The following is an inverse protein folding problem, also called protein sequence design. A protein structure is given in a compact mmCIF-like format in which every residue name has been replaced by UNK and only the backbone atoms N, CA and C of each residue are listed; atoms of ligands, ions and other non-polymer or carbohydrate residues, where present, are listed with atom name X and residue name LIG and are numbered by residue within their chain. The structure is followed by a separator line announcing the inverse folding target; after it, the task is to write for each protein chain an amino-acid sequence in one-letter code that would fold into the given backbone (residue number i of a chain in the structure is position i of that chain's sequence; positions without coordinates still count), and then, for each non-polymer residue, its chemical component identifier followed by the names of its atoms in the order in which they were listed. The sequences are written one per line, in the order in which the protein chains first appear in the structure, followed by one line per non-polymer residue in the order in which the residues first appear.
data_IF_795367070540
#
_entry.id   IF_795367070540
#
_cell.length_a   1.000
_cell.length_b   1.000
_cell.length_c   1.000
_cell.angle_alpha   90.00
_cell.angle_beta   90.00
_cell.angle_gamma   90.00
#
_symmetry.space_group_name_H-M   'P 1'
#
loop_
_entity.id
_entity.type
_entity.pdbx_description
1 polymer ?
#
# COMPACT_ATOMS: atom_id res chain seq x y z
N UNK A 1 38.12 65.62 -8.38
CA UNK A 1 36.85 65.36 -9.61
C UNK A 1 37.02 64.81 -10.69
N UNK A 2 38.35 63.64 -11.10
CA UNK A 2 37.77 62.44 -10.43
C UNK A 2 36.77 61.71 -11.75
N UNK A 3 37.38 61.03 -11.92
CA UNK A 3 37.18 59.33 -12.11
C UNK A 3 36.44 59.42 -13.81
N UNK A 4 37.43 59.02 -14.65
CA UNK A 4 37.41 57.88 -15.66
C UNK A 4 36.18 56.54 -15.27
N UNK A 5 35.58 56.54 -15.77
CA UNK A 5 34.44 55.82 -16.39
C UNK A 5 34.59 54.84 -17.01
N UNK A 6 34.95 53.21 -17.24
CA UNK A 6 35.64 52.15 -17.62
C UNK A 6 33.82 51.75 -18.91
N UNK A 7 34.20 52.04 -20.24
CA UNK A 7 33.37 50.98 -21.10
C UNK A 7 32.80 49.56 -20.22
N UNK A 8 31.48 49.66 -20.54
CA UNK A 8 31.23 47.69 -20.46
C UNK A 8 31.37 47.05 -21.39
N UNK A 9 31.95 45.96 -21.21
CA UNK A 9 31.89 44.75 -22.02
C UNK A 9 30.78 43.82 -22.61
N UNK A 10 30.76 43.88 -24.08
CA UNK A 10 29.52 43.14 -24.48
C UNK A 10 28.89 42.03 -23.84
N UNK A 11 27.46 41.68 -23.81
CA UNK A 11 27.39 40.26 -23.56
C UNK A 11 28.12 39.26 -24.28
N UNK A 12 28.85 37.90 -24.14
CA UNK A 12 29.36 36.91 -24.19
C UNK A 12 28.02 35.87 -25.05
N UNK A 13 28.18 35.38 -25.70
CA UNK A 13 27.40 34.62 -26.31
C UNK A 13 26.72 33.55 -25.36
N UNK A 14 24.87 33.49 -25.84
CA UNK A 14 24.15 32.95 -24.88
C UNK A 14 24.59 31.31 -24.56
N UNK A 15 24.65 30.30 -23.37
CA UNK A 15 25.02 29.31 -23.42
C UNK A 15 23.98 28.09 -24.07
N UNK A 16 24.15 27.35 -24.69
CA UNK A 16 23.38 26.15 -25.14
C UNK A 16 22.56 25.37 -24.01
N UNK A 17 21.36 25.01 -25.10
CA UNK A 17 20.42 24.31 -23.85
C UNK A 17 21.07 23.11 -23.83
N UNK A 18 22.35 22.50 -22.82
CA UNK A 18 22.47 21.01 -22.58
C UNK A 18 23.61 20.36 -21.88
N UNK A 19 24.23 21.64 -20.42
CA UNK A 19 24.57 21.06 -19.54
C UNK A 19 23.75 20.25 -18.58
N UNK A 20 25.00 18.99 -18.17
CA UNK A 20 23.96 17.86 -17.05
C UNK A 20 24.05 18.72 -15.89
N UNK A 21 23.45 18.27 -14.97
CA UNK A 21 23.12 18.58 -13.52
C UNK A 21 24.31 19.02 -12.59
N UNK A 22 25.11 17.51 -12.97
CA UNK A 22 26.71 17.64 -12.25
C UNK A 22 27.51 18.23 -12.94
N UNK A 23 27.43 19.18 -14.03
CA UNK A 23 28.36 20.06 -14.46
C UNK A 23 27.97 21.34 -13.46
N UNK A 24 26.19 21.61 -13.09
CA UNK A 24 26.21 23.04 -12.44
C UNK A 24 26.05 22.55 -11.08
N UNK A 25 26.34 20.92 -10.67
CA UNK A 25 26.60 21.28 -9.13
C UNK A 25 27.74 21.88 -8.54
N UNK A 26 28.99 21.33 -9.73
CA UNK A 26 30.26 21.77 -9.19
C UNK A 26 30.36 22.89 -9.10
N UNK A 27 29.34 23.69 -10.17
CA UNK A 27 29.65 25.37 -10.39
C UNK A 27 29.15 26.16 -9.18
N UNK A 28 28.71 25.51 -7.85
CA UNK A 28 28.19 26.20 -6.66
C UNK A 28 27.05 27.16 -7.14
N UNK A 29 26.23 26.58 -7.91
CA UNK A 29 24.80 27.61 -8.28
C UNK A 29 23.61 26.63 -8.00
N UNK A 30 23.72 26.92 -6.26
CA UNK A 30 22.63 26.00 -6.11
C UNK A 30 20.95 27.13 -6.15
N UNK A 31 20.72 26.38 -7.44
CA UNK A 31 18.87 26.44 -7.64
C UNK A 31 17.69 25.15 -7.52
N UNK A 32 17.19 25.62 -6.93
CA UNK A 32 16.35 24.14 -6.99
C UNK A 32 16.08 24.13 -8.29
N UNK A 33 16.05 22.36 -8.56
CA UNK A 33 15.80 21.58 -9.66
C UNK A 33 14.38 22.37 -10.27
N UNK A 34 14.95 23.58 -11.55
CA UNK A 34 13.30 22.96 -11.95
C UNK A 34 12.27 22.12 -12.88
N UNK A 35 11.52 21.21 -12.72
CA UNK A 35 11.60 20.25 -13.07
C UNK A 35 11.20 20.88 -14.91
N UNK A 36 11.89 19.18 -15.38
CA UNK A 36 11.63 19.27 -17.16
C UNK A 36 10.59 19.17 -17.54
N UNK A 37 10.22 19.81 -18.08
CA UNK A 37 8.80 19.99 -19.10
C UNK A 37 8.30 18.95 -20.02
N UNK A 38 8.33 17.52 -19.70
CA UNK A 38 8.40 16.29 -19.95
C UNK A 38 8.29 15.47 -19.66
N UNK A 39 7.27 14.33 -19.65
CA UNK A 39 6.33 13.57 -18.67
C UNK A 39 7.44 12.57 -17.92
N UNK A 40 7.30 12.64 -16.40
CA UNK A 40 8.27 12.19 -15.60
C UNK A 40 8.79 10.91 -16.02
N UNK A 41 10.10 10.59 -16.24
CA UNK A 41 10.94 9.70 -16.47
C UNK A 41 11.16 8.77 -14.94
N UNK A 42 10.18 8.09 -14.67
CA UNK A 42 10.07 7.32 -13.40
C UNK A 42 11.55 6.22 -13.22
N UNK A 43 11.76 5.94 -14.10
CA UNK A 43 13.16 4.66 -14.15
C UNK A 43 13.75 6.16 -14.00
N UNK A 44 14.51 6.45 -14.45
CA UNK A 44 15.53 7.85 -14.30
C UNK A 44 15.52 8.01 -12.61
N UNK A 45 14.39 8.38 -12.56
CA UNK A 45 14.13 8.85 -10.85
C UNK A 45 14.47 7.53 -9.88
N UNK A 46 14.29 6.08 -10.52
CA UNK A 46 14.97 5.14 -9.61
C UNK A 46 16.26 4.46 -10.11
N UNK A 47 17.03 5.16 -11.17
CA UNK A 47 18.26 4.49 -10.94
C UNK A 47 18.97 5.36 -10.29
N UNK A 48 19.02 6.76 -10.36
CA UNK A 48 19.35 7.78 -9.54
C UNK A 48 19.09 7.94 -7.98
N UNK A 49 17.97 7.70 -7.52
CA UNK A 49 18.04 7.25 -6.37
C UNK A 49 18.89 6.09 -5.82
N UNK A 50 19.19 4.92 -6.73
CA UNK A 50 19.94 3.56 -6.64
C UNK A 50 21.70 3.95 -6.53
N UNK A 51 21.52 5.09 -6.85
CA UNK A 51 23.48 5.52 -6.87
C UNK A 51 23.72 6.42 -5.29
N UNK A 52 22.17 6.79 -4.64
CA UNK A 52 22.87 7.44 -3.45
C UNK A 52 23.32 6.93 -2.41
N UNK A 53 24.25 7.02 -1.61
CA UNK A 53 24.59 6.90 -0.17
C UNK A 53 23.47 6.60 0.54
N UNK A 54 23.93 5.46 1.13
CA UNK A 54 22.45 5.26 2.38
C UNK A 54 22.82 6.14 3.81
N UNK A 55 23.48 6.80 4.07
CA UNK A 55 23.83 7.84 4.94
C UNK A 55 23.12 8.90 4.85
N UNK A 56 22.67 9.59 3.32
CA UNK A 56 21.88 10.63 2.58
C UNK A 56 20.87 10.65 3.22
N UNK A 57 20.45 12.24 3.86
CA UNK A 57 19.04 12.78 4.46
C UNK A 57 18.00 12.09 2.99
N UNK A 58 18.29 12.47 1.77
CA UNK A 58 17.47 11.85 0.84
C UNK A 58 16.85 10.67 0.88
N UNK A 59 18.22 9.53 1.22
CA UNK A 59 18.03 7.94 1.10
C UNK A 59 17.27 7.63 2.54
N UNK A 60 17.45 8.55 3.69
CA UNK A 60 16.02 8.38 4.82
C UNK A 60 15.66 8.83 4.54
N UNK A 61 14.69 9.73 3.74
CA UNK A 61 13.56 9.72 3.55
C UNK A 61 12.59 9.09 2.88
N UNK A 62 13.42 9.05 1.72
CA UNK A 62 12.82 7.62 0.57
C UNK A 62 12.34 6.07 1.50
N UNK A 63 13.96 5.88 2.19
CA UNK A 63 13.20 4.50 3.11
C UNK A 63 11.83 4.71 3.66
N UNK A 64 11.81 6.28 4.49
CA UNK A 64 10.31 6.28 5.51
C UNK A 64 8.86 6.26 4.25
N UNK A 65 9.52 6.87 3.35
CA UNK A 65 8.49 6.55 2.15
C UNK A 65 8.30 5.33 1.83
N UNK A 66 8.96 4.54 1.50
CA UNK A 66 8.85 3.70 0.90
C UNK A 66 8.32 2.35 2.17
N UNK A 67 8.83 2.74 2.88
CA UNK A 67 8.72 1.94 4.42
C UNK A 67 6.91 2.36 5.17
N UNK A 68 6.41 3.57 5.01
CA UNK A 68 5.23 3.93 4.92
C UNK A 68 4.19 3.11 4.16
N UNK A 69 4.75 3.02 2.45
CA UNK A 69 4.01 2.59 1.49
C UNK A 69 3.83 0.45 1.65
N UNK A 70 4.96 0.35 2.28
CA UNK A 70 5.04 -1.18 2.71
C UNK A 70 3.92 -1.06 3.51
N UNK A 71 3.39 -0.75 4.37
CA UNK A 71 2.49 -1.20 5.42
C UNK A 71 1.37 -1.28 4.79
N UNK A 72 0.47 -2.68 5.44
CA UNK A 72 -0.64 -2.96 5.17
C UNK A 72 -1.76 -2.10 4.99
N UNK A 73 -2.82 -1.84 3.81
CA UNK A 73 -3.65 -0.76 3.36
C UNK A 73 -4.36 -0.31 4.61
N UNK A 74 -4.33 -0.96 5.74
CA UNK A 74 -5.17 -1.12 7.02
C UNK A 74 -4.57 -0.08 8.25
N UNK A 75 -3.55 -0.05 8.04
CA UNK A 75 -2.34 0.90 8.99
C UNK A 75 -2.24 1.84 8.53
N UNK A 76 -2.20 2.48 7.34
CA UNK A 76 -1.78 3.99 6.86
C UNK A 76 -2.60 5.25 7.55
N UNK A 77 -1.75 5.72 7.90
CA UNK A 77 -2.35 7.06 8.42
C UNK A 77 -3.24 7.79 7.57
N UNK A 78 -4.93 8.05 7.93
CA UNK A 78 -5.35 8.48 6.81
C UNK A 78 -6.36 7.98 5.71
N UNK A 79 -5.92 6.28 5.94
CA UNK A 79 -7.09 5.73 4.89
C UNK A 79 -8.46 5.95 5.39
N UNK A 80 -9.43 6.02 4.35
CA UNK A 80 -10.41 5.94 4.87
C UNK A 80 -11.42 4.46 5.52
N UNK A 81 -12.08 4.96 6.20
CA UNK A 81 -12.64 3.64 7.35
C UNK A 81 -12.86 2.67 6.54
N UNK A 82 -14.11 2.84 5.65
CA UNK A 82 -14.16 1.98 4.58
C UNK A 82 -13.24 1.11 3.67
N UNK A 83 -12.28 1.63 3.48
CA UNK A 83 -11.06 0.97 2.63
C UNK A 83 -10.39 -0.03 3.86
N UNK A 84 -10.34 0.58 5.29
CA UNK A 84 -9.78 -0.37 6.47
C UNK A 84 -10.77 -1.50 6.29
N UNK A 85 -12.00 -1.20 6.72
CA UNK A 85 -12.97 -2.32 7.17
C UNK A 85 -13.10 -3.56 5.78
N UNK A 86 -12.92 -3.05 4.83
CA UNK A 86 -13.13 -4.13 3.34
C UNK A 86 -11.81 -4.59 3.45
N UNK A 87 -10.66 -4.25 4.45
CA UNK A 87 -8.86 -5.08 4.48
C UNK A 87 -9.55 -5.83 4.73
N UNK A 88 -10.11 -5.59 6.06
CA UNK A 88 -10.28 -6.55 7.32
C UNK A 88 -10.93 -7.68 6.75
N UNK A 89 -11.87 -7.38 6.33
CA UNK A 89 -12.67 -8.63 5.71
C UNK A 89 -12.06 -9.41 4.48
N UNK A 90 -11.93 -9.23 3.83
CA UNK A 90 -10.59 -9.76 3.22
C UNK A 90 -9.69 -10.37 3.66
N UNK A 91 -9.16 -10.48 5.01
CA UNK A 91 -7.91 -10.95 5.53
C UNK A 91 -8.60 -11.86 6.20
N UNK A 92 -10.08 -11.53 6.80
CA UNK A 92 -10.53 -13.00 7.56
C UNK A 92 -11.53 -13.82 7.10
N UNK A 93 -11.47 -13.38 5.86
CA UNK A 93 -12.30 -13.88 4.90
C UNK A 93 -11.07 -15.34 4.31
N UNK A 94 -9.91 -15.02 4.52
CA UNK A 94 -8.99 -15.77 3.63
C UNK A 94 -8.64 -17.05 5.01
N UNK A 95 -8.40 -15.75 6.30
CA UNK A 95 -8.21 -16.65 7.06
C UNK A 95 -9.12 -18.08 7.79
N UNK A 96 -10.21 -17.72 7.09
CA UNK A 96 -11.26 -18.40 7.33
C UNK A 96 -11.44 -20.04 6.07
N UNK A 97 -10.53 -19.08 5.14
CA UNK A 97 -10.44 -20.41 3.65
C UNK A 97 -9.15 -21.31 4.44
N UNK A 98 -8.17 -20.48 4.85
CA UNK A 98 -7.31 -21.52 5.60
C UNK A 98 -7.27 -22.86 6.43
N UNK A 99 -8.29 -22.18 7.49
CA UNK A 99 -9.17 -23.28 8.67
C UNK A 99 -9.60 -24.50 7.55
N UNK A 100 -10.44 -23.84 6.78
CA UNK A 100 -11.27 -25.07 6.11
C UNK A 100 -10.63 -25.77 5.19
N UNK A 101 -9.47 -25.00 4.81
CA UNK A 101 -8.15 -26.18 3.87
C UNK A 101 -7.42 -26.90 4.77
N UNK A 102 -6.94 -26.62 6.11
CA UNK A 102 -6.57 -27.46 6.78
C UNK A 102 -7.37 -28.42 7.60
N UNK A 103 -8.92 -28.41 7.99
CA UNK A 103 -9.48 -29.13 8.50
C UNK A 103 -9.86 -30.46 6.98
N UNK A 104 -9.98 -29.86 6.14
CA UNK A 104 -10.01 -30.90 4.39
C UNK A 104 -9.29 -31.97 4.64
N UNK A 105 -7.96 -31.19 4.39
CA UNK A 105 -6.60 -32.04 4.57
C UNK A 105 -6.67 -33.19 5.20
N UNK A 106 -7.19 -32.53 6.61
CA UNK A 106 -7.14 -33.55 8.08
C UNK A 106 -8.09 -34.67 7.50
N UNK A 107 -9.07 -34.56 7.42
CA UNK A 107 -10.20 -35.49 6.93
C UNK A 107 -9.97 -35.96 5.90
N UNK A 108 -9.62 -35.68 5.08
CA UNK A 108 -8.89 -36.79 3.53
C UNK A 108 -7.73 -37.76 4.17
N UNK A 109 -6.91 -37.11 4.63
CA UNK A 109 -5.88 -37.87 5.88
C UNK A 109 -6.71 -39.44 6.59
N UNK A 110 -7.21 -38.38 7.39
CA UNK A 110 -8.64 -40.00 8.34
C UNK A 110 -8.72 -41.01 7.38
N UNK A 111 -9.53 -40.67 6.37
CA UNK A 111 -9.70 -41.94 5.50
C UNK A 111 -9.04 -42.71 5.36
N UNK A 112 -7.35 -42.05 4.90
CA UNK A 112 -6.40 -43.35 4.70
C UNK A 112 -6.04 -43.96 6.02
N UNK A 113 -6.35 -45.67 6.05
CA UNK A 113 -6.16 -46.29 6.94
C UNK A 113 -4.68 -46.89 7.10
N UNK A 114 -4.33 -46.02 8.46
CA UNK A 114 -2.96 -46.10 8.98
C UNK A 114 -2.23 -47.78 9.24
N UNK A 115 -1.52 -48.54 8.21
CA UNK A 115 -0.92 -49.30 8.90
C UNK A 115 -0.02 -49.98 10.40
N UNK A 116 -0.21 -50.51 11.07
CA UNK A 116 0.42 -50.73 12.01
C UNK A 116 2.21 -50.62 11.83
N UNK A 117 2.43 -51.23 10.35
CA UNK A 117 3.76 -50.62 10.14
C UNK A 117 4.62 -49.27 10.33
N UNK A 118 3.62 -48.37 9.78
CA UNK A 118 4.11 -46.88 9.53
C UNK A 118 2.97 -45.89 10.24
N UNK A 119 3.18 -46.61 12.02
CA UNK A 119 2.65 -45.25 12.72
C UNK A 119 3.31 -44.26 13.17
N UNK A 120 3.71 -43.05 12.66
CA UNK A 120 4.99 -41.95 13.36
C UNK A 120 4.56 -41.17 14.34
N UNK A 121 4.07 -42.02 15.87
CA UNK A 121 3.22 -41.45 16.94
C UNK A 121 2.89 -40.27 16.93
N UNK A 122 2.78 -39.85 18.14
CA UNK A 122 2.52 -38.16 18.51
C UNK A 122 3.62 -36.83 17.86
N UNK A 123 4.43 -37.34 17.42
CA UNK A 123 5.33 -36.48 17.30
C UNK A 123 5.08 -36.12 14.95
N UNK A 124 4.60 -37.28 14.57
CA UNK A 124 4.44 -37.01 13.11
C UNK A 124 3.35 -36.34 13.68
N UNK A 125 2.30 -36.88 13.91
CA UNK A 125 0.76 -36.09 14.24
C UNK A 125 0.68 -34.20 14.03
N UNK A 126 1.84 -34.02 15.37
CA UNK A 126 1.58 -32.53 15.42
C UNK A 126 2.85 -31.87 13.82
N UNK A 127 3.63 -32.69 13.60
CA UNK A 127 4.49 -32.10 12.64
C UNK A 127 3.45 -32.08 11.31
N UNK A 128 2.49 -33.17 10.80
CA UNK A 128 1.46 -33.07 10.26
C UNK A 128 0.69 -32.39 10.32
N UNK A 129 0.31 -32.03 11.00
CA UNK A 129 -0.75 -30.53 11.91
C UNK A 129 0.15 -29.13 11.42
N UNK A 130 1.14 -29.27 11.85
CA UNK A 130 2.20 -28.05 11.16
C UNK A 130 1.91 -27.68 9.61
N UNK A 131 2.29 -28.64 9.48
CA UNK A 131 2.38 -29.10 7.92
C UNK A 131 1.11 -28.82 7.16
N UNK A 132 -0.13 -28.79 7.33
CA UNK A 132 -1.69 -28.85 6.94
C UNK A 132 -2.04 -27.10 6.73
N UNK A 133 -1.51 -26.52 8.21
CA UNK A 133 -1.62 -25.18 8.14
C UNK A 133 -0.64 -24.32 7.38
N UNK A 134 0.69 -24.77 7.23
CA UNK A 134 1.49 -24.17 6.49
C UNK A 134 0.72 -24.34 4.95
N UNK A 135 0.28 -25.36 4.58
CA UNK A 135 -0.11 -25.33 3.29
C UNK A 135 -1.12 -24.33 3.12
N UNK A 136 -2.17 -24.49 3.96
CA UNK A 136 -3.63 -23.83 4.50
C UNK A 136 -2.93 -22.27 3.90
N UNK A 137 -2.04 -21.81 5.03
CA UNK A 137 -1.72 -20.65 4.59
C UNK A 137 -0.96 -20.08 3.24
N UNK A 138 -0.37 -21.11 2.78
CA UNK A 138 0.34 -20.67 1.32
C UNK A 138 -0.67 -20.65 0.50
N UNK A 139 -1.95 -21.54 0.43
CA UNK A 139 -2.92 -21.29 -0.37
C UNK A 139 -3.37 -20.01 -0.61
N UNK A 140 -3.73 -19.48 0.77
CA UNK A 140 -4.02 -17.64 0.58
C UNK A 140 -3.29 -16.74 -0.17
N UNK A 141 -2.30 -17.07 -0.06
CA UNK A 141 -0.75 -16.28 -1.00
C UNK A 141 -1.18 -16.73 -2.26
N UNK A 142 -1.76 -17.64 -2.95
CA UNK A 142 -1.74 -17.93 -4.16
C UNK A 142 -3.58 -18.31 -4.80
N UNK A 143 -4.15 -18.99 -5.59
CA UNK A 143 -5.16 -18.69 -6.21
C UNK A 143 -6.12 -19.24 -5.75
N UNK A 144 -5.67 -19.93 -4.23
CA UNK A 144 -7.25 -20.58 -3.30
C UNK A 144 -7.74 -21.57 -3.75
N UNK A 145 -8.58 -21.95 -2.96
CA UNK A 145 -10.14 -22.91 -3.70
C UNK A 145 -11.15 -21.95 -3.96
N UNK A 146 -10.63 -20.42 -3.62
CA UNK A 146 -11.95 -19.42 -3.92
C UNK A 146 -13.15 -18.92 -3.14
N UNK A 147 -12.76 -19.55 -1.91
CA UNK A 147 -14.20 -19.65 -0.76
C UNK A 147 -13.86 -18.53 -0.22
N UNK A 148 -12.87 -17.71 0.30
CA UNK A 148 -12.51 -16.94 0.57
C UNK A 148 -12.53 -15.63 -0.34
N UNK A 149 -12.55 -15.81 -1.33
CA UNK A 149 -12.94 -14.64 -2.35
C UNK A 149 -14.60 -14.91 -2.24
N UNK A 150 -15.10 -16.36 -2.12
CA UNK A 150 -16.56 -15.92 -2.48
C UNK A 150 -17.52 -15.29 -1.21
N UNK A 151 -17.21 -16.02 -0.08
CA UNK A 151 -16.91 -15.11 0.93
C UNK A 151 -16.60 -13.41 1.32
N UNK A 152 -15.60 -13.43 0.62
CA UNK A 152 -15.34 -11.76 0.79
C UNK A 152 -16.78 -10.87 -0.05
N UNK A 153 -17.27 -11.60 -1.29
CA UNK A 153 -17.94 -10.88 -2.44
C UNK A 153 -19.46 -10.79 -1.62
N UNK A 154 -19.98 -11.96 -0.78
CA UNK A 154 -21.04 -12.32 -0.55
C UNK A 154 -21.27 -11.19 0.77
N UNK A 155 -20.35 -10.64 1.85
CA UNK A 155 -19.59 -10.08 3.47
C UNK A 155 -20.05 -8.40 2.53
N UNK A 156 -19.08 -8.24 1.52
CA UNK A 156 -18.56 -7.10 1.37
C UNK A 156 -20.02 -5.78 1.27
N UNK A 157 -21.20 -6.48 0.75
CA UNK A 157 -22.35 -6.35 0.43
C UNK A 157 -23.13 -5.33 1.37
N UNK A 158 -22.96 -5.88 2.73
CA UNK A 158 -23.30 -5.56 3.59
C UNK A 158 -22.73 -4.57 4.27
N UNK A 159 -20.88 -4.36 4.19
CA UNK A 159 -20.36 -3.28 4.61
C UNK A 159 -20.94 -1.85 3.89
N UNK A 160 -21.47 -2.11 2.46
CA UNK A 160 -21.82 -0.75 1.93
C UNK A 160 -23.04 -0.20 2.39
N UNK A 161 -24.27 -0.97 3.10
CA UNK A 161 -25.51 -1.17 3.77
C UNK A 161 -25.15 -0.61 5.29
N UNK A 162 -24.41 -0.98 5.76
CA UNK A 162 -24.13 -0.76 7.37
C UNK A 162 -23.30 0.89 7.37
N UNK A 163 -23.02 1.43 6.12
CA UNK A 163 -22.25 2.89 6.16
C UNK A 163 -23.20 3.65 6.06
N UNK A 164 -24.85 3.99 5.83
CA UNK A 164 -25.59 4.96 5.40
C UNK A 164 -25.84 5.95 6.99
N UNK A 165 -25.45 7.08 6.25
CA UNK A 165 -25.57 8.46 7.91
C UNK A 165 -27.18 8.69 7.04
N UNK A 166 -27.84 8.88 7.73
CA UNK A 166 -28.73 9.57 7.49
C UNK A 166 -30.09 9.65 8.25
N UNK A 167 -29.97 9.87 9.43
CA UNK A 167 -30.64 10.55 10.37
C UNK A 167 -30.24 12.50 10.69
N UNK A 168 -30.48 12.99 9.82
CA UNK A 168 -30.26 14.51 9.59
C UNK A 168 -31.60 15.33 8.71
N UNK A 169 -32.39 15.17 9.07
CA UNK A 169 -33.56 15.70 8.70
C UNK A 169 -34.02 16.38 10.01
N UNK A 170 -33.34 17.63 10.64
CA UNK A 170 -34.06 18.17 11.18
C UNK A 170 -34.82 19.47 9.93
N UNK A 171 -36.08 19.18 9.65
CA UNK A 171 -36.31 20.37 8.69
C UNK A 171 -38.12 20.63 9.67
N UNK A 172 -38.01 21.17 10.62
CA UNK A 172 -38.88 21.60 11.16
C UNK A 172 -39.24 22.77 11.19
N UNK A 173 -38.90 23.67 10.20
CA UNK A 173 -39.38 25.49 9.93
C UNK A 173 -40.03 25.72 9.23
N UNK A 174 -41.39 25.67 9.59
CA UNK A 174 -42.22 26.85 9.32
C UNK A 174 -43.59 26.66 9.42
N UNK A 175 -44.50 27.40 9.99
CA UNK A 175 -45.43 28.13 10.04
C UNK A 175 -46.97 27.55 9.13
N UNK A 176 -47.81 27.10 10.23
CA UNK A 176 -48.84 27.03 10.18
C UNK A 176 -50.07 28.17 11.06
N UNK A 177 -50.60 29.17 10.77
CA UNK A 177 -51.33 29.83 12.08
C UNK A 177 -52.60 29.39 12.12
N UNK A 178 -52.90 29.96 13.35
CA UNK A 178 -54.54 30.32 13.55
C UNK A 178 -55.59 28.92 14.14
N UNK A 179 -56.33 29.43 15.32
CA UNK A 179 -57.36 28.84 15.83
C UNK A 179 -57.25 27.85 17.05
N UNK A 180 -57.13 28.42 18.26
CA UNK A 180 -58.66 28.60 18.75
C UNK A 180 -59.81 28.10 19.26
N UNK A 181 -59.79 27.24 20.21
CA UNK A 181 -60.57 27.39 21.30
C UNK A 181 -60.28 26.80 22.83
#
# INVERSE_FOLDING_TARGET
MDLLSPLAPLPGPLPAPGGSFLERARSGRLGLPTPPAGPLDFRGVLQEALSLPPESPAARAARRVAERRALPASDRPGAPEAERERFRLRQAAGDFESILVTMLLQKMRATIQKSELFHGGKGEEVFQDLLDRTMAEGAMKGRGLGIGQMLYDQMSQYLATAQVPGESTADGSQDGASESR
#
